data_IF_779928263869
#
_entry.id   IF_779928263869
#
_cell.length_a   1.000
_cell.length_b   1.000
_cell.length_c   1.000
_cell.angle_alpha   90.00
_cell.angle_beta   90.00
_cell.angle_gamma   90.00
#
_symmetry.space_group_name_H-M   'P 1'
#
loop_
_entity.id
_entity.type
_entity.pdbx_description
1 polymer ?
#
# COMPACT_ATOMS: atom_id res chain seq x y z
N UNK A 1 2.97 8.60 7.69
CA UNK A 1 1.99 8.10 6.20
C UNK A 1 2.44 6.64 6.12
N UNK A 2 1.45 5.91 6.23
CA UNK A 2 1.88 4.83 6.03
C UNK A 2 2.47 4.08 4.56
N UNK A 3 2.32 4.47 3.30
CA UNK A 3 2.98 3.92 2.02
C UNK A 3 3.88 4.92 1.32
N UNK A 4 4.77 5.24 2.60
CA UNK A 4 5.81 6.41 1.52
C UNK A 4 5.27 7.58 1.07
N UNK A 5 6.23 8.03 0.25
CA UNK A 5 5.66 9.24 -0.31
C UNK A 5 4.67 9.33 -1.17
N UNK A 6 3.71 8.63 -1.80
CA UNK A 6 2.63 8.69 -2.25
C UNK A 6 1.21 9.41 -1.80
N UNK A 7 1.39 10.52 -2.37
CA UNK A 7 -0.01 11.68 -2.14
C UNK A 7 -1.44 10.89 -2.29
N UNK A 8 -1.79 11.37 -1.35
CA UNK A 8 -3.26 11.19 -1.00
C UNK A 8 -4.16 12.09 -1.74
N UNK A 9 -5.34 11.86 -2.64
CA UNK A 9 -6.16 12.68 -2.81
C UNK A 9 -7.71 12.28 -1.91
N UNK A 10 -8.60 13.71 -2.04
CA UNK A 10 -9.72 13.16 -1.64
C UNK A 10 -11.02 13.71 -2.47
N UNK A 11 -11.88 12.73 -2.39
CA UNK A 11 -12.77 13.67 -2.59
C UNK A 11 -14.55 13.20 -2.11
N UNK A 12 -15.62 13.74 -2.30
CA UNK A 12 -17.17 13.08 -1.77
C UNK A 12 -17.31 11.84 -2.43
N UNK A 13 -17.17 11.67 -3.45
CA UNK A 13 -18.00 10.20 -3.92
C UNK A 13 -16.89 8.89 -3.76
N UNK A 14 -17.31 8.18 -3.44
CA UNK A 14 -16.28 6.71 -3.15
C UNK A 14 -16.02 6.75 -4.86
N UNK A 15 -14.57 6.71 -5.36
CA UNK A 15 -13.72 6.81 -6.32
C UNK A 15 -14.13 4.97 -6.96
N UNK A 16 -14.49 4.47 -8.17
CA UNK A 16 -13.69 3.34 -8.17
C UNK A 16 -12.28 2.63 -8.24
N UNK A 17 -12.33 1.51 -7.92
CA UNK A 17 -10.86 1.09 -8.25
C UNK A 17 -10.11 1.67 -9.08
N UNK A 18 -10.45 1.56 -10.28
CA UNK A 18 -10.04 1.78 -11.62
C UNK A 18 -11.17 2.36 -12.73
N UNK A 19 -10.35 3.22 -13.33
CA UNK A 19 -11.13 4.63 -14.66
C UNK A 19 -10.32 3.61 -15.81
N UNK A 20 -11.36 2.77 -16.50
CA UNK A 20 -10.29 2.65 -17.68
C UNK A 20 -9.81 3.56 -18.85
N UNK A 21 -10.78 4.42 -18.69
CA UNK A 21 -10.01 6.14 -19.54
C UNK A 21 -9.33 6.68 -19.03
N UNK A 22 -9.03 6.60 -17.79
CA UNK A 22 -7.65 7.39 -17.46
C UNK A 22 -7.04 6.57 -17.11
N UNK A 23 -6.88 5.32 -16.86
CA UNK A 23 -5.93 4.10 -16.38
C UNK A 23 -5.19 4.45 -15.02
N UNK A 24 -6.48 5.53 -14.31
CA UNK A 24 -6.13 5.52 -12.87
C UNK A 24 -6.61 4.39 -11.98
N UNK A 25 -5.47 4.45 -11.03
CA UNK A 25 -5.72 2.91 -9.59
C UNK A 25 -6.08 3.59 -8.95
N UNK A 26 -6.81 3.82 -7.83
CA UNK A 26 -7.15 4.21 -6.56
C UNK A 26 -6.83 2.91 -5.77
N UNK A 27 -6.01 3.41 -4.50
CA UNK A 27 -5.34 2.18 -3.60
C UNK A 27 -5.82 3.07 -2.20
N UNK A 28 -5.92 2.33 -1.77
CA UNK A 28 -6.20 2.19 -0.10
C UNK A 28 -7.45 3.48 0.30
N UNK A 29 -8.75 3.37 -0.54
CA UNK A 29 -10.06 3.89 -0.05
C UNK A 29 -10.30 4.01 0.98
N UNK A 30 -9.89 5.17 1.45
CA UNK A 30 -10.43 4.93 3.26
C UNK A 30 -11.64 6.10 3.13
N UNK A 31 -12.57 6.14 3.52
CA UNK A 31 -13.39 6.90 4.04
C UNK A 31 -12.85 8.06 5.08
N UNK A 32 -13.19 9.26 4.23
CA UNK A 32 -12.07 10.69 5.05
C UNK A 32 -13.44 11.90 5.40
N UNK A 33 -13.89 12.41 6.61
CA UNK A 33 -14.20 13.88 6.70
C UNK A 33 -13.35 14.89 6.75
N UNK A 34 -13.96 15.69 6.11
CA UNK A 34 -13.07 16.91 5.32
C UNK A 34 -14.32 18.65 5.99
N UNK A 35 -13.71 19.31 6.02
CA UNK A 35 -14.78 20.96 6.08
C UNK A 35 -14.69 21.15 4.89
N UNK A 36 -15.70 21.30 4.76
CA UNK A 36 -16.14 21.90 3.68
C UNK A 36 -16.19 23.66 3.95
N UNK A 37 -16.80 24.71 2.55
CA UNK A 37 -16.12 25.76 2.49
C UNK A 37 -16.68 26.60 3.85
N UNK A 38 -17.86 26.44 4.46
CA UNK A 38 -18.86 26.71 5.42
C UNK A 38 -18.14 26.46 7.07
N UNK A 39 -17.19 25.52 6.89
CA UNK A 39 -16.76 24.82 7.88
C UNK A 39 -17.64 23.62 8.62
N UNK A 40 -18.52 23.00 7.76
CA UNK A 40 -19.38 22.16 7.95
C UNK A 40 -18.57 20.50 7.52
N UNK A 41 -19.09 19.05 8.60
CA UNK A 41 -18.03 18.14 8.07
C UNK A 41 -18.76 17.40 6.66
N UNK A 42 -18.03 17.41 6.36
CA UNK A 42 -18.14 16.79 4.31
C UNK A 42 -17.87 15.50 4.33
N UNK A 43 -18.81 14.17 4.32
CA UNK A 43 -18.31 12.94 4.30
C UNK A 43 -17.82 12.54 2.71
N UNK A 44 -16.53 12.58 2.51
CA UNK A 44 -15.75 11.45 1.38
C UNK A 44 -15.14 10.69 2.12
N UNK A 45 -13.85 10.70 0.74
CA UNK A 45 -13.05 9.31 0.76
C UNK A 45 -11.87 9.89 0.55
N UNK A 46 -10.61 9.70 1.01
CA UNK A 46 -8.77 9.89 0.96
C UNK A 46 -8.48 8.20 -0.24
N UNK A 47 -7.96 8.88 -1.23
CA UNK A 47 -7.15 7.47 -1.81
C UNK A 47 -5.82 7.58 -2.51
N UNK A 48 -5.33 6.67 -2.71
CA UNK A 48 -3.68 7.13 -3.62
C UNK A 48 -3.88 6.76 -5.15
N UNK A 49 -4.20 8.09 -6.07
CA UNK A 49 -4.36 7.66 -7.42
C UNK A 49 -3.04 6.84 -8.06
N UNK A 50 -2.70 6.31 -8.88
CA UNK A 50 -1.83 5.95 -9.52
C UNK A 50 -2.48 5.71 -10.85
N UNK A 51 -1.46 6.44 -12.03
CA UNK A 51 -1.77 5.83 -13.49
C UNK A 51 -1.15 4.63 -13.74
N UNK A 52 -1.83 3.96 -14.61
CA UNK A 52 -0.71 2.72 -15.08
C UNK A 52 -0.79 3.25 -16.89
N UNK A 53 0.26 2.15 -17.56
CA UNK A 53 0.21 2.81 -18.84
C UNK A 53 -0.46 1.63 -19.31
N UNK A 54 -0.57 1.43 -21.11
CA UNK A 54 -1.49 1.00 -21.48
C UNK A 54 -1.11 -0.47 -22.02
N UNK A 55 -0.06 -1.04 -21.12
CA UNK A 55 -0.05 -2.73 -21.08
C UNK A 55 -1.02 -3.31 -19.82
N UNK A 56 -1.62 -3.85 -20.49
CA UNK A 56 -2.76 -4.49 -19.84
C UNK A 56 -2.66 -5.88 -19.56
N UNK A 57 -1.79 -5.80 -18.80
CA UNK A 57 -1.24 -7.36 -18.03
C UNK A 57 -1.01 -7.47 -16.60
N UNK A 58 -1.36 -8.40 -15.77
CA UNK A 58 -1.55 -8.64 -14.61
C UNK A 58 -0.08 -8.42 -13.68
N UNK A 59 0.88 -9.29 -14.27
CA UNK A 59 1.88 -8.74 -13.81
C UNK A 59 2.90 -7.57 -13.57
N UNK A 60 2.13 -7.08 -15.00
CA UNK A 60 3.37 -5.76 -15.40
C UNK A 60 2.21 -4.07 -14.41
N UNK A 61 0.85 -4.36 -14.28
CA UNK A 61 0.42 -3.54 -13.74
C UNK A 61 0.73 -4.00 -11.69
N UNK A 62 0.92 -4.73 -11.39
CA UNK A 62 1.05 -5.30 -10.35
C UNK A 62 2.49 -4.34 -9.91
N UNK A 63 3.58 -5.07 -10.96
CA UNK A 63 4.93 -4.34 -10.69
C UNK A 63 4.49 -2.80 -10.94
N UNK A 64 3.97 -2.28 -11.49
CA UNK A 64 3.80 -0.49 -11.59
C UNK A 64 3.37 -0.32 -10.41
N UNK A 65 2.10 -0.72 -9.90
CA UNK A 65 1.71 -0.28 -8.77
C UNK A 65 2.77 -0.27 -7.34
N UNK A 66 3.25 -1.50 -7.08
CA UNK A 66 4.40 -1.59 -5.93
C UNK A 66 5.64 -0.53 -6.42
N UNK A 67 6.09 -0.53 -7.28
CA UNK A 67 7.37 0.47 -7.84
C UNK A 67 7.00 1.96 -7.51
N UNK A 68 5.38 2.34 -7.41
CA UNK A 68 4.76 3.68 -7.51
C UNK A 68 4.79 4.14 -5.69
N UNK A 69 5.18 2.67 -5.02
CA UNK A 69 5.14 3.42 -3.29
C UNK A 69 6.09 3.23 -3.07
N UNK A 70 7.15 2.24 -3.60
CA UNK A 70 7.93 1.65 -3.41
C UNK A 70 9.28 1.08 -4.33
N UNK A 71 10.33 2.11 -4.46
CA UNK A 71 11.71 1.33 -5.65
C UNK A 71 12.12 0.31 -5.20
N UNK A 72 12.28 -0.45 -6.35
CA UNK A 72 12.54 -1.87 -6.41
C UNK A 72 14.04 -2.42 -5.83
N UNK A 73 14.68 -1.14 -5.93
CA UNK A 73 15.99 -1.72 -4.84
C UNK A 73 15.39 -1.61 -3.46
N UNK A 74 14.70 -0.68 -2.87
CA UNK A 74 14.38 -0.93 -1.52
C UNK A 74 13.52 -2.20 -1.02
N UNK A 75 12.96 -2.83 -1.92
CA UNK A 75 12.56 -4.27 -2.13
C UNK A 75 13.07 -5.48 -0.88
N UNK A 76 14.75 -5.50 -1.51
CA UNK A 76 15.40 -6.66 -1.36
C UNK A 76 16.38 -5.97 0.35
N UNK A 77 16.20 -4.37 -0.01
CA UNK A 77 16.75 -3.77 1.81
C UNK A 77 15.84 -4.21 2.55
N UNK A 78 14.46 -3.72 2.35
CA UNK A 78 13.65 -3.80 3.27
C UNK A 78 13.73 -5.27 4.33
N UNK A 79 13.57 -6.78 2.95
CA UNK A 79 13.53 -7.83 3.40
C UNK A 79 14.63 -8.27 4.17
N UNK A 80 16.47 -7.92 4.18
CA UNK A 80 17.30 -8.11 4.56
C UNK A 80 17.22 -7.65 5.96
N UNK A 81 17.02 -6.53 5.90
CA UNK A 81 16.84 -5.85 7.50
C UNK A 81 15.97 -6.52 8.10
N UNK A 82 14.77 -6.87 7.72
CA UNK A 82 13.73 -7.59 8.69
C UNK A 82 13.97 -8.96 8.87
N UNK A 83 15.00 -9.94 8.33
CA UNK A 83 15.38 -10.97 8.51
C UNK A 83 16.26 -11.33 9.62
N UNK A 84 17.03 -10.43 9.55
CA UNK A 84 18.32 -9.97 10.61
C UNK A 84 17.41 -9.92 12.28
N UNK A 85 16.46 -9.30 12.20
CA UNK A 85 15.91 -8.72 12.92
C UNK A 85 14.83 -9.36 13.65
N UNK A 86 14.37 -10.44 12.38
CA UNK A 86 13.71 -11.86 13.24
C UNK A 86 14.62 -12.84 13.45
N UNK A 87 15.52 -13.19 13.19
CA UNK A 87 16.34 -14.16 13.23
C UNK A 87 17.17 -13.97 14.75
N UNK A 88 17.10 -12.15 14.88
CA UNK A 88 17.66 -12.18 16.12
C UNK A 88 16.82 -12.12 17.49
N UNK A 89 15.28 -11.98 17.06
CA UNK A 89 14.55 -11.97 18.04
C UNK A 89 14.09 -13.59 18.36
N UNK A 90 14.07 -14.55 17.70
CA UNK A 90 14.20 -15.73 17.93
C UNK A 90 15.18 -16.06 18.77
N UNK A 91 16.49 -16.16 18.13
CA UNK A 91 17.61 -16.55 19.11
C UNK A 91 17.52 -15.76 20.34
N UNK A 92 17.61 -15.00 20.35
CA UNK A 92 17.68 -14.57 21.91
C UNK A 92 16.30 -14.39 22.66
N UNK A 93 15.32 -14.74 22.32
CA UNK A 93 14.32 -15.32 23.32
C UNK A 93 13.12 -16.58 23.86
N UNK A 94 13.16 -16.87 24.38
CA UNK A 94 12.77 -18.15 24.70
C UNK A 94 11.22 -18.16 25.18
N UNK A 95 10.80 -17.13 24.89
CA UNK A 95 8.73 -17.46 24.96
C UNK A 95 8.33 -16.53 23.77
N UNK A 96 7.26 -16.98 23.26
CA UNK A 96 6.52 -16.31 22.43
C UNK A 96 6.30 -14.82 22.85
N UNK A 97 6.21 -14.74 23.74
CA UNK A 97 5.71 -13.23 24.76
C UNK A 97 7.02 -12.43 24.55
N UNK A 98 7.97 -12.60 24.87
CA UNK A 98 9.34 -11.93 24.27
C UNK A 98 9.11 -11.70 22.79
N UNK A 99 9.91 -13.15 22.29
CA UNK A 99 9.73 -13.13 20.46
C UNK A 99 8.73 -11.88 20.15
N UNK A 100 7.08 -11.83 20.47
CA UNK A 100 6.23 -10.67 19.50
C UNK A 100 7.25 -9.32 20.10
N UNK A 101 7.38 -9.29 21.59
CA UNK A 101 7.91 -7.97 21.68
C UNK A 101 9.14 -7.09 21.19
N UNK A 102 10.29 -8.44 20.89
CA UNK A 102 11.36 -8.65 19.89
C UNK A 102 11.25 -7.78 18.92
N UNK A 103 10.00 -8.46 18.12
CA UNK A 103 9.99 -7.91 16.56
C UNK A 103 8.89 -7.00 16.27
N UNK A 104 9.05 -6.35 17.04
CA UNK A 104 8.31 -4.57 17.17
C UNK A 104 9.31 -3.38 17.10
N UNK A 105 10.23 -3.72 15.52
CA UNK A 105 11.56 -3.04 15.86
C UNK A 105 10.83 -2.19 14.19
N UNK A 106 12.00 -0.92 14.17
CA UNK A 106 11.63 -0.44 12.57
C UNK A 106 11.62 -1.00 11.70
N UNK A 107 12.71 -2.01 11.28
CA UNK A 107 12.86 -2.47 10.12
C UNK A 107 11.70 -3.81 10.19
N UNK A 108 11.21 -4.25 10.97
CA UNK A 108 10.52 -5.57 10.83
C UNK A 108 8.99 -4.89 10.87
N UNK A 109 8.73 -3.65 11.30
CA UNK A 109 7.29 -2.55 10.80
C UNK A 109 7.42 -2.15 9.67
N UNK A 110 8.58 -1.96 9.03
CA UNK A 110 8.82 -1.22 7.74
C UNK A 110 8.24 -2.52 6.73
N UNK A 111 9.45 -3.30 6.62
CA UNK A 111 8.78 -4.96 5.85
C UNK A 111 7.62 -5.45 6.08
N UNK A 112 6.81 -5.30 7.49
CA UNK A 112 5.34 -5.95 7.21
C UNK A 112 4.40 -4.37 6.47
N UNK A 113 4.68 -3.13 6.46
CA UNK A 113 4.10 -2.13 5.72
C UNK A 113 4.32 -2.44 4.28
N UNK A 114 5.46 -2.99 3.71
CA UNK A 114 5.82 -3.01 2.27
C UNK A 114 4.95 -4.10 1.75
N UNK A 115 4.99 -5.50 2.82
CA UNK A 115 3.54 -6.31 2.21
C UNK A 115 2.60 -6.21 2.23
N UNK A 116 1.82 -5.22 3.51
CA UNK A 116 0.36 -5.01 3.43
C UNK A 116 0.38 -4.05 2.38
N UNK A 117 1.10 -3.08 1.64
CA UNK A 117 1.10 -2.23 0.31
C UNK A 117 0.89 -3.36 -0.83
N UNK A 118 2.08 -4.63 -0.90
CA UNK A 118 2.17 -5.08 -2.17
C UNK A 118 0.99 -6.46 -2.06
N UNK A 119 0.40 -6.37 -1.21
CA UNK A 119 -1.13 -6.93 -1.36
C UNK A 119 -2.06 -6.28 -1.28
N UNK A 120 -1.77 -4.97 -1.07
CA UNK A 120 -3.36 -4.01 -2.13
C UNK A 120 -3.23 -3.91 -2.95
N UNK A 121 -1.96 -3.49 -3.72
CA UNK A 121 -1.67 -3.57 -4.92
C UNK A 121 -2.08 -5.08 -5.89
N UNK A 122 -1.51 -6.13 -5.59
CA UNK A 122 -2.02 -7.43 -5.76
C UNK A 122 -3.46 -7.28 -6.43
N UNK A 123 -4.24 -6.99 -5.06
CA UNK A 123 -6.09 -7.16 -5.53
C UNK A 123 -6.10 -6.13 -6.36
N UNK A 124 -5.60 -5.08 -6.35
CA UNK A 124 -5.93 -3.70 -7.56
C UNK A 124 -5.71 -4.47 -8.42
N UNK A 125 -4.39 -5.00 -9.01
CA UNK A 125 -4.37 -5.33 -10.56
C UNK A 125 -5.14 -6.48 -10.73
N UNK A 126 -5.99 -7.06 -9.64
CA UNK A 126 -6.83 -7.95 -9.83
C UNK A 126 -7.91 -7.64 -10.50
N UNK A 127 -8.45 -6.35 -10.00
CA UNK A 127 -9.66 -5.46 -9.94
C UNK A 127 -9.18 -4.97 -11.55
N UNK A 128 -8.61 -4.05 -12.01
CA UNK A 128 -8.18 -3.93 -13.36
C UNK A 128 -8.43 -5.09 -14.31
N UNK A 129 -7.91 -6.13 -14.10
CA UNK A 129 -7.82 -7.49 -14.98
C UNK A 129 -9.44 -7.54 -15.32
N UNK A 130 -10.76 -7.21 -14.58
CA UNK A 130 -11.50 -7.62 -14.28
C UNK A 130 -12.52 -6.85 -15.45
N UNK A 131 -12.10 -5.41 -15.56
CA UNK A 131 -12.48 -4.72 -16.90
C UNK A 131 -11.87 -4.76 -18.53
N UNK A 132 -10.90 -6.04 -18.51
CA UNK A 132 -10.33 -6.55 -19.76
C UNK A 132 -10.85 -7.88 -20.06
N UNK A 133 -11.49 -8.25 -19.56
CA UNK A 133 -12.08 -9.97 -19.92
C UNK A 133 -13.12 -9.96 -20.78
#
# INVERSE_FOLDING_TARGET
MKFGILQRRWQVTQPAVYDKETRIVCLDITPEVQKDADGNDQNGYSFIPVEIDSQIDYGHIKSQLIEAGFAQKDEFGLLMNAVDDILKAITDNSTISSIKEALNTEDVNAFVEFCEFRSMCSEAAKEVMKFYK
#
